data_IF_376765410971
#
_entry.id   IF_376765410971
#
_cell.length_a   1.000
_cell.length_b   1.000
_cell.length_c   1.000
_cell.angle_alpha   90.00
_cell.angle_beta   90.00
_cell.angle_gamma   90.00
#
_symmetry.space_group_name_H-M   'P 1'
#
loop_
_entity.id
_entity.type
_entity.pdbx_description
1 polymer ?
#
# COMPACT_ATOMS: atom_id res chain seq x y z
N UNK A 1 3.30 0.45 10.55
CA UNK A 1 4.10 0.00 11.30
C UNK A 1 4.54 -1.20 11.17
N UNK A 2 3.68 -2.46 11.05
CA UNK A 2 3.82 -3.80 11.04
C UNK A 2 5.16 -3.85 9.92
N UNK A 3 4.49 -3.28 8.48
CA UNK A 3 5.60 -3.73 7.72
C UNK A 3 7.62 -2.74 7.54
N UNK A 4 7.30 -1.58 8.72
CA UNK A 4 8.39 -1.28 9.23
C UNK A 4 9.02 -2.00 9.82
N UNK A 5 8.32 -2.93 11.05
CA UNK A 5 9.02 -3.35 12.16
C UNK A 5 9.59 -4.60 10.97
N UNK A 6 8.90 -5.12 9.91
CA UNK A 6 9.97 -6.45 9.39
C UNK A 6 11.46 -5.65 8.64
N UNK A 7 10.69 -4.88 7.90
CA UNK A 7 11.74 -3.80 7.29
C UNK A 7 12.67 -3.56 7.81
N UNK A 8 12.78 -2.84 9.36
CA UNK A 8 13.82 -2.72 10.43
C UNK A 8 14.75 -3.71 10.36
N UNK A 9 14.59 -5.24 10.72
CA UNK A 9 14.31 -6.32 10.93
C UNK A 9 15.85 -6.54 9.55
N UNK A 10 15.62 -6.71 8.44
CA UNK A 10 16.48 -6.56 7.20
C UNK A 10 17.22 -5.99 6.71
N UNK A 11 16.75 -4.34 6.61
CA UNK A 11 16.90 -3.36 6.12
C UNK A 11 17.33 -2.25 6.89
N UNK A 12 18.37 -2.15 7.90
CA UNK A 12 18.39 -1.10 8.72
C UNK A 12 18.33 -0.28 8.71
N UNK A 13 18.79 0.75 7.47
CA UNK A 13 18.82 1.81 6.82
C UNK A 13 17.26 2.09 6.05
N UNK A 14 16.53 1.35 6.15
CA UNK A 14 15.26 1.79 5.46
C UNK A 14 13.96 2.53 6.79
N UNK A 15 13.98 2.54 7.83
CA UNK A 15 12.87 2.51 8.37
C UNK A 15 12.34 3.52 8.38
N UNK A 16 13.03 4.77 8.53
CA UNK A 16 12.36 6.15 8.93
C UNK A 16 11.71 7.00 7.78
N UNK A 17 12.36 6.68 6.33
CA UNK A 17 12.42 6.97 4.67
C UNK A 17 10.85 6.28 4.56
N UNK A 18 10.94 4.80 4.80
CA UNK A 18 9.61 4.00 4.59
C UNK A 18 8.46 4.97 4.87
N UNK A 19 7.92 4.95 5.96
CA UNK A 19 7.49 6.06 6.99
C UNK A 19 7.20 7.37 6.01
N UNK A 20 8.01 7.98 6.02
CA UNK A 20 7.91 9.28 5.06
C UNK A 20 6.95 8.89 3.82
N UNK A 21 7.65 7.77 2.85
CA UNK A 21 7.42 7.68 1.68
C UNK A 21 6.14 7.15 1.52
N UNK A 22 5.10 6.21 2.12
CA UNK A 22 4.15 6.29 2.63
C UNK A 22 3.27 7.48 2.93
N UNK A 23 3.46 8.09 4.14
CA UNK A 23 2.82 9.23 4.18
C UNK A 23 2.44 10.32 3.32
N UNK A 24 3.95 10.74 2.25
CA UNK A 24 3.81 11.38 1.15
C UNK A 24 2.75 10.79 -0.15
N UNK A 25 3.31 9.23 0.03
CA UNK A 25 2.61 8.73 -1.22
C UNK A 25 0.67 8.78 -0.99
N UNK A 26 0.64 8.23 0.38
CA UNK A 26 -1.01 8.25 0.87
C UNK A 26 -1.60 9.79 0.91
N UNK A 27 -0.94 11.07 1.11
CA UNK A 27 -1.39 12.53 0.92
C UNK A 27 -1.22 13.06 -0.25
N UNK A 28 -0.58 12.12 -1.74
CA UNK A 28 -1.37 12.95 -2.69
C UNK A 28 -1.58 11.43 -3.35
N UNK A 29 -1.77 10.63 -3.31
CA UNK A 29 -2.56 9.67 -3.83
C UNK A 29 -4.40 9.70 -3.45
N UNK A 30 -4.41 10.34 -1.87
CA UNK A 30 -5.45 11.05 -1.76
C UNK A 30 -6.17 12.33 -2.45
N UNK A 31 -5.09 13.32 -2.47
CA UNK A 31 -5.73 14.23 -3.26
C UNK A 31 -6.01 14.14 -4.69
N UNK A 32 -4.96 13.57 -5.65
CA UNK A 32 -5.39 13.25 -6.71
C UNK A 32 -6.60 12.78 -6.71
N UNK A 33 -6.56 11.58 -5.78
CA UNK A 33 -8.26 11.00 -5.79
C UNK A 33 -9.33 11.45 -6.08
N UNK A 34 -9.55 12.38 -4.78
CA UNK A 34 -10.46 13.66 -4.81
C UNK A 34 -10.34 14.18 -5.94
N UNK A 35 -9.29 14.66 -6.48
CA UNK A 35 -9.64 15.99 -7.35
C UNK A 35 -10.11 15.63 -8.75
N UNK A 36 -9.70 13.70 -9.23
CA UNK A 36 -9.73 13.55 -10.18
C UNK A 36 -11.49 12.83 -10.02
N UNK A 37 -11.96 11.87 -8.99
CA UNK A 37 -13.01 11.32 -9.07
C UNK A 37 -14.18 11.91 -8.04
N UNK A 38 -13.98 13.26 -7.14
CA UNK A 38 -14.73 13.79 -6.09
C UNK A 38 -14.86 13.19 -4.66
N UNK A 39 -15.47 13.31 -3.95
CA UNK A 39 -15.35 12.60 -2.57
C UNK A 39 -16.56 11.63 -2.82
N UNK A 40 -16.86 10.85 -3.43
CA UNK A 40 -17.47 9.66 -3.72
C UNK A 40 -17.20 8.55 -2.51
N UNK A 41 -18.00 8.12 -2.00
CA UNK A 41 -16.91 6.84 -1.09
C UNK A 41 -17.83 5.72 -1.36
N UNK A 42 -19.00 5.69 -2.51
CA UNK A 42 -19.93 4.66 -2.93
C UNK A 42 -19.31 3.72 -4.55
N UNK A 43 -19.31 2.69 -4.81
CA UNK A 43 -19.57 2.14 -5.81
C UNK A 43 -18.10 1.91 -6.30
N UNK A 44 -17.69 1.60 -7.75
CA UNK A 44 -16.53 1.68 -8.07
C UNK A 44 -15.18 3.20 -8.30
N UNK A 45 -15.82 4.21 -7.87
CA UNK A 45 -15.19 5.52 -7.35
C UNK A 45 -14.48 5.01 -6.78
N UNK A 46 -14.83 4.26 -5.55
CA UNK A 46 -13.82 4.11 -4.31
C UNK A 46 -12.93 3.17 -4.69
N UNK A 47 -12.98 2.24 -5.29
CA UNK A 47 -11.96 1.45 -6.03
C UNK A 47 -10.74 1.54 -6.86
N UNK A 48 -11.36 2.73 -7.75
CA UNK A 48 -10.34 4.01 -8.59
C UNK A 48 -9.83 4.62 -7.58
N UNK A 49 -10.11 5.41 -6.68
CA UNK A 49 -9.42 6.02 -5.29
C UNK A 49 -8.53 5.07 -4.99
N UNK A 50 -8.70 3.94 -4.50
CA UNK A 50 -8.28 2.74 -3.86
C UNK A 50 -7.18 2.74 -4.91
N UNK A 51 -6.96 2.36 -6.05
CA UNK A 51 -5.70 2.21 -6.77
C UNK A 51 -5.12 3.31 -7.07
N UNK A 52 -5.64 4.90 -7.58
CA UNK A 52 -5.30 5.50 -7.41
C UNK A 52 -4.02 5.90 -6.20
N UNK A 53 -4.27 5.85 -4.87
CA UNK A 53 -3.68 5.87 -3.46
C UNK A 53 -2.90 4.95 -3.41
N UNK A 54 -3.12 3.45 -3.52
CA UNK A 54 -2.34 2.89 -3.96
C UNK A 54 -0.72 2.65 -4.79
N UNK A 55 -1.30 3.29 -6.10
CA UNK A 55 -0.13 3.63 -7.03
C UNK A 55 0.87 4.40 -6.61
N UNK A 56 0.01 5.57 -5.95
CA UNK A 56 0.88 7.01 -4.69
C UNK A 56 1.70 6.23 -3.95
N UNK A 57 1.61 5.49 -3.09
CA UNK A 57 2.17 4.83 -1.83
C UNK A 57 3.07 3.81 -2.39
N UNK A 58 2.92 2.71 -3.39
CA UNK A 58 3.78 1.88 -3.90
C UNK A 58 4.90 2.49 -4.42
N UNK A 59 4.53 3.83 -5.94
CA UNK A 59 5.56 4.58 -5.82
C UNK A 59 6.92 5.19 -5.15
N UNK A 60 6.12 5.91 -4.29
CA UNK A 60 7.00 6.49 -3.22
C UNK A 60 7.48 5.51 -2.02
N UNK A 61 6.73 4.41 -1.79
CA UNK A 61 7.97 3.13 -1.79
C UNK A 61 8.57 2.18 -2.18
N UNK A 62 8.27 2.64 -3.58
CA UNK A 62 9.76 2.36 -4.29
C UNK A 62 10.54 3.01 -4.81
N UNK A 63 10.63 4.26 -5.03
CA UNK A 63 11.92 4.76 -4.76
C UNK A 63 12.52 4.82 -3.35
N UNK A 64 12.25 4.34 -2.07
CA UNK A 64 13.27 4.16 -1.11
C UNK A 64 13.90 2.56 -1.02
N UNK A 65 13.01 1.62 -1.98
CA UNK A 65 13.37 0.49 -2.12
C UNK A 65 14.46 -0.09 -2.92
N UNK A 66 14.17 0.29 -4.57
CA UNK A 66 14.73 0.14 -5.41
C UNK A 66 15.90 0.04 -5.41
N UNK A 67 16.94 1.25 -4.70
CA UNK A 67 18.56 1.16 -4.37
C UNK A 67 18.90 -0.38 -3.37
N UNK A 68 18.08 -0.85 -2.79
CA UNK A 68 18.33 -2.20 -1.81
C UNK A 68 17.72 -3.18 -2.49
N UNK A 69 16.70 -3.39 -3.30
CA UNK A 69 15.94 -4.74 -3.87
C UNK A 69 15.61 -4.54 -5.41
N UNK A 70 16.67 -5.52 -6.41
CA UNK A 70 16.71 -5.51 -7.98
C UNK A 70 15.32 -5.41 -8.34
N UNK A 71 14.14 -5.83 -7.93
CA UNK A 71 12.95 -5.85 -8.63
C UNK A 71 11.94 -5.25 -8.06
N UNK A 72 12.15 -3.93 -7.18
CA UNK A 72 11.53 -3.66 -6.15
C UNK A 72 10.22 -2.88 -6.79
N UNK A 73 10.07 -2.54 -8.15
CA UNK A 73 9.35 -1.89 -8.92
C UNK A 73 7.84 -2.72 -9.17
N UNK A 74 8.32 -4.41 -8.81
CA UNK A 74 6.65 -5.42 -8.22
C UNK A 74 6.26 -5.16 -7.36
N UNK A 75 6.91 -4.06 -6.45
CA UNK A 75 6.18 -3.44 -4.96
C UNK A 75 5.26 -2.87 -5.37
N UNK A 76 5.33 -1.65 -6.57
CA UNK A 76 3.83 -0.87 -7.15
C UNK A 76 3.13 -1.51 -7.27
N UNK A 77 2.82 -2.75 -8.15
CA UNK A 77 1.89 -3.32 -8.20
C UNK A 77 1.08 -3.89 -7.34
N UNK A 78 1.63 -4.52 -6.54
CA UNK A 78 1.21 -5.30 -5.10
C UNK A 78 0.79 -4.32 -4.37
N UNK A 79 1.28 -3.21 -4.02
CA UNK A 79 0.64 -2.23 -3.25
C UNK A 79 -0.75 -1.94 -4.10
N UNK A 80 -0.65 -1.35 -5.37
CA UNK A 80 -1.77 -0.78 -6.32
C UNK A 80 -3.12 -1.81 -6.48
N UNK A 81 -2.59 -3.11 -6.03
CA UNK A 81 -3.61 -3.37 -6.35
C UNK A 81 -4.37 -4.29 -5.08
N UNK A 82 -3.64 -4.03 -3.92
CA UNK A 82 -3.97 -4.61 -2.64
C UNK A 82 -4.79 -3.92 -2.30
N UNK A 83 -4.49 -2.30 -2.44
CA UNK A 83 -4.99 -1.48 -2.00
C UNK A 83 -6.51 -1.20 -1.88
N UNK A 84 -7.23 -1.39 -3.26
CA UNK A 84 -8.23 -1.50 -4.03
C UNK A 84 -9.44 -3.22 -3.80
N UNK A 85 -7.96 -4.26 -3.47
CA UNK A 85 -8.72 -5.15 -2.97
C UNK A 85 -8.99 -5.01 -1.71
N UNK A 86 -8.38 -4.67 -0.57
CA UNK A 86 -8.53 -3.97 0.79
C UNK A 86 -10.02 -3.24 1.01
N UNK A 87 -10.16 -2.67 0.43
CA UNK A 87 -12.01 -1.74 0.07
C UNK A 87 -12.68 -2.52 -0.67
N UNK A 88 -12.28 -3.26 -1.44
CA UNK A 88 -13.27 -4.79 -1.84
C UNK A 88 -13.33 -5.44 -0.94
N UNK A 89 -12.81 -6.13 0.01
CA UNK A 89 -13.22 -7.43 1.39
C UNK A 89 -13.89 -6.30 2.25
N UNK A 90 -13.61 -5.37 2.45
CA UNK A 90 -14.05 -4.38 3.46
C UNK A 90 -15.42 -4.48 3.37
N UNK A 91 -15.73 -3.54 2.01
CA UNK A 91 -16.97 -3.49 1.58
C UNK A 91 -18.02 -4.68 1.40
N UNK A 92 -17.23 -5.96 0.77
CA UNK A 92 -17.78 -7.22 0.99
C UNK A 92 -18.69 -7.51 1.82
N UNK A 93 -18.00 -7.65 3.42
CA UNK A 93 -18.48 -7.88 4.63
C UNK A 93 -19.26 -7.06 5.62
N UNK A 94 -20.10 -6.30 4.30
CA UNK A 94 -20.85 -4.96 5.14
C UNK A 94 -20.75 -3.68 5.78
N UNK A 95 -19.34 -3.46 5.95
CA UNK A 95 -19.04 -2.29 6.83
C UNK A 95 -19.31 -1.29 6.37
N UNK A 96 -20.08 0.01 6.90
CA UNK A 96 -20.62 0.86 6.69
C UNK A 96 -19.69 2.03 6.01
N UNK A 97 -19.53 2.63 4.72
CA UNK A 97 -19.19 3.40 4.38
C UNK A 97 -19.02 5.07 4.53
N UNK A 98 -20.57 4.90 5.32
CA UNK A 98 -20.49 6.23 5.18
C UNK A 98 -20.25 7.41 6.05
N UNK A 99 -19.04 7.01 6.72
CA UNK A 99 -18.39 7.50 7.79
C UNK A 99 -17.14 8.05 7.23
N UNK A 100 -17.34 8.29 5.59
CA UNK A 100 -15.78 8.40 5.03
C UNK A 100 -14.75 7.97 5.54
N UNK A 101 -14.49 6.58 5.91
CA UNK A 101 -13.02 5.96 6.59
C UNK A 101 -11.91 6.36 5.11
N UNK A 102 -10.72 6.68 5.76
CA UNK A 102 -9.36 6.93 4.91
C UNK A 102 -9.10 5.79 4.57
N UNK A 103 -9.24 4.31 5.79
CA UNK A 103 -8.38 3.16 5.77
C UNK A 103 -9.67 2.14 5.51
N UNK A 104 -9.03 1.44 4.70
CA UNK A 104 -10.24 0.09 5.08
C UNK A 104 -10.34 -0.75 6.24
N UNK A 105 -11.53 -1.07 6.60
CA UNK A 105 -11.07 -2.02 7.81
C UNK A 105 -10.29 -3.18 8.61
N UNK A 106 -10.77 -3.99 9.33
CA UNK A 106 -9.76 -4.58 9.58
C UNK A 106 -8.98 -5.89 8.94
N UNK A 107 -10.54 -6.40 8.11
CA UNK A 107 -10.14 -7.77 7.20
C UNK A 107 -9.42 -7.17 5.96
N UNK A 108 -9.60 -5.95 5.61
CA UNK A 108 -9.15 -5.37 4.66
C UNK A 108 -7.61 -5.05 4.74
N UNK A 109 -7.41 -4.76 5.78
CA UNK A 109 -6.08 -4.66 6.24
C UNK A 109 -5.55 -5.85 6.42
N UNK A 110 -5.87 -7.05 7.17
CA UNK A 110 -5.53 -8.31 7.17
C UNK A 110 -4.95 -8.94 5.50
N UNK A 111 -5.75 -9.01 4.73
CA UNK A 111 -5.41 -9.26 3.11
C UNK A 111 -4.60 -8.63 2.20
N UNK A 112 -4.62 -6.98 2.91
CA UNK A 112 -3.61 -6.03 2.11
C UNK A 112 -2.07 -6.51 2.75
N UNK A 113 -2.07 -6.63 3.77
CA UNK A 113 -1.05 -7.23 4.64
C UNK A 113 -0.18 -8.55 3.97
N UNK A 114 -1.20 -9.67 4.32
CA UNK A 114 -0.55 -10.46 3.22
C UNK A 114 -0.42 -10.57 1.96
N UNK A 115 -0.44 -10.04 1.07
CA UNK A 115 -0.06 -9.94 -0.76
C UNK A 115 1.14 -9.02 -0.27
N UNK A 116 1.05 -7.65 0.20
CA UNK A 116 2.33 -6.86 0.60
C UNK A 116 3.23 -7.64 1.40
N UNK A 117 2.76 -8.26 2.63
CA UNK A 117 4.20 -9.31 3.07
C UNK A 117 4.43 -10.56 2.47
N UNK A 118 3.47 -11.14 1.79
CA UNK A 118 4.54 -12.17 1.20
C UNK A 118 5.62 -11.79 -0.39
N UNK A 119 4.45 -10.69 -1.13
CA UNK A 119 5.16 -9.98 -2.13
C UNK A 119 6.51 -9.45 -1.44
N UNK A 120 7.12 -8.74 -0.25
CA UNK A 120 8.08 -8.44 0.19
C UNK A 120 9.32 -9.83 0.83
N UNK A 121 8.34 -10.40 1.11
CA UNK A 121 9.16 -11.96 1.49
C UNK A 121 9.90 -12.39 0.26
N UNK A 122 8.83 -12.51 -1.05
CA UNK A 122 9.57 -12.92 -2.06
C UNK A 122 10.91 -12.28 -2.86
N UNK A 123 10.38 -10.78 -2.93
CA UNK A 123 11.47 -9.67 -3.19
C UNK A 123 12.46 -9.81 -2.48
N UNK A 124 12.93 -10.06 -0.56
CA UNK A 124 14.25 -10.03 0.01
C UNK A 124 14.76 -11.37 -0.05
N UNK A 125 13.94 -12.41 -0.44
CA UNK A 125 14.40 -13.76 -0.60
C UNK A 125 14.92 -14.05 -2.26
N UNK A 126 14.85 -13.19 -3.21
CA UNK A 126 15.34 -13.02 -4.39
C UNK A 126 16.38 -12.10 -4.65
N UNK A 127 16.79 -11.12 -3.87
CA UNK A 127 18.03 -10.71 -3.19
C UNK A 127 19.34 -11.32 -3.40
N UNK A 128 20.54 -11.03 -3.64
CA UNK A 128 21.55 -11.83 -3.29
C UNK A 128 21.87 -11.38 -2.18
N UNK A 129 22.49 -11.70 -1.16
CA UNK A 129 23.05 -11.50 -0.11
C UNK A 129 22.27 -10.77 1.09
N UNK A 130 21.04 -11.50 1.16
CA UNK A 130 19.78 -11.06 1.97
C UNK A 130 19.21 -12.77 2.42
N UNK A 131 20.18 -13.55 2.41
CA UNK A 131 20.24 -14.73 2.86
C UNK A 131 20.09 -15.02 4.36
#
# INVERSE_FOLDING_TARGET
LVQWLVLRSRLPLLPFWWVIATSIGMSIGLAVGATLLGDETAGRELLWRAAITGACVGVAQWIVLQPLVPQAFVWVGAVAIGWPLGWFITRGIGVDLSFKWSVFGSVGAWAFQLLTGLTLYFLLRSTPGMK
#
